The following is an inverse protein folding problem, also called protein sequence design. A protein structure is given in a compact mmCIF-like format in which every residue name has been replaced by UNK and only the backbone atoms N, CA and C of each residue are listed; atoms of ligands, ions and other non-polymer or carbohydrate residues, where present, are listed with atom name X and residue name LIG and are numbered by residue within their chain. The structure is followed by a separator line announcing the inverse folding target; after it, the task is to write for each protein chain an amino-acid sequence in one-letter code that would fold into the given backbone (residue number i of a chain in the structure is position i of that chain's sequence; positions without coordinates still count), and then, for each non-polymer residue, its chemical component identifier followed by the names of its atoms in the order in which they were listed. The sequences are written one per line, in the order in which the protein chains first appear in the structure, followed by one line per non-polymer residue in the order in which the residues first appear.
data_IF_101569816441
#
_entry.id   IF_101569816441
#
_cell.length_a   1.000
_cell.length_b   1.000
_cell.length_c   1.000
_cell.angle_alpha   90.00
_cell.angle_beta   90.00
_cell.angle_gamma   90.00
#
_symmetry.space_group_name_H-M   'P 1'
#
loop_
_entity.id
_entity.type
_entity.pdbx_description
1 polymer ?
#
# COMPACT_ATOMS: atom_id res chain seq x y z
N UNK A 1 -21.88 63.68 54.17
CA UNK A 1 -21.48 61.96 54.24
C UNK A 1 -22.63 61.16 53.29
N UNK A 2 -22.15 60.73 52.36
CA UNK A 2 -22.93 59.82 51.89
C UNK A 2 -23.40 58.42 52.32
N UNK A 3 -24.74 58.12 52.19
CA UNK A 3 -25.07 56.57 52.79
C UNK A 3 -24.69 55.41 52.15
N UNK A 4 -23.68 54.71 52.82
CA UNK A 4 -23.58 53.57 52.41
C UNK A 4 -24.54 52.05 51.90
N UNK A 5 -25.67 52.27 51.35
CA UNK A 5 -26.45 51.09 51.08
C UNK A 5 -25.67 49.48 51.02
N UNK A 6 -26.24 48.81 52.03
CA UNK A 6 -25.27 47.61 52.45
C UNK A 6 -26.46 46.80 51.44
N UNK A 7 -25.88 46.21 50.03
CA UNK A 7 -26.66 45.42 49.54
C UNK A 7 -26.11 43.95 49.88
N UNK A 8 -27.09 43.67 51.32
CA UNK A 8 -26.25 42.03 50.86
C UNK A 8 -27.15 41.27 50.09
N UNK A 9 -26.45 39.68 49.12
CA UNK A 9 -27.14 39.17 48.72
C UNK A 9 -27.85 38.19 49.39
N UNK A 10 -29.36 38.58 48.73
CA UNK A 10 -30.45 36.88 48.93
C UNK A 10 -30.01 36.01 48.39
N UNK A 11 -29.83 34.70 49.71
CA UNK A 11 -29.34 33.29 49.07
C UNK A 11 -30.78 33.06 48.46
N UNK A 12 -30.80 32.12 47.70
CA UNK A 12 -31.50 31.28 46.76
C UNK A 12 -31.93 31.31 45.48
N UNK A 13 -30.75 31.57 44.12
CA UNK A 13 -31.02 31.70 42.85
C UNK A 13 -30.46 30.31 42.52
N UNK A 14 -31.29 29.23 42.16
CA UNK A 14 -30.93 28.10 42.13
C UNK A 14 -30.38 28.24 40.30
N UNK A 15 -29.33 28.49 40.10
CA UNK A 15 -28.35 27.90 38.63
C UNK A 15 -29.00 26.70 38.16
N UNK A 16 -29.17 26.62 36.82
CA UNK A 16 -30.21 25.34 36.21
C UNK A 16 -28.30 25.82 35.28
N UNK A 17 -27.18 25.21 35.47
CA UNK A 17 -26.19 24.78 34.74
C UNK A 17 -26.45 23.51 33.03
N UNK A 18 -27.29 24.42 32.19
CA UNK A 18 -27.45 23.34 31.00
C UNK A 18 -26.09 22.90 30.06
N UNK A 19 -25.66 21.98 30.77
CA UNK A 19 -24.30 21.40 29.75
C UNK A 19 -25.06 20.71 28.63
N UNK A 20 -24.85 21.76 27.45
CA UNK A 20 -24.42 21.33 25.56
C UNK A 20 -24.46 20.60 25.55
N UNK A 21 -24.46 19.08 25.14
CA UNK A 21 -23.07 18.18 24.88
C UNK A 21 -22.63 18.52 23.31
N UNK A 22 -21.34 18.81 23.33
CA UNK A 22 -20.62 18.84 21.91
C UNK A 22 -21.15 18.04 20.77
N UNK A 23 -21.56 18.67 19.96
CA UNK A 23 -21.68 18.14 18.65
C UNK A 23 -20.75 16.75 18.16
N UNK A 24 -21.24 15.50 17.80
CA UNK A 24 -19.67 14.55 17.86
C UNK A 24 -20.02 14.79 16.18
N UNK A 25 -18.60 15.23 15.99
CA UNK A 25 -18.26 15.13 14.23
C UNK A 25 -17.65 13.38 14.41
N UNK A 26 -18.13 12.92 12.95
CA UNK A 26 -17.40 11.49 12.45
C UNK A 26 -16.40 12.28 12.09
N UNK A 27 -15.10 11.44 12.99
CA UNK A 27 -13.72 11.52 12.40
C UNK A 27 -13.36 11.42 11.22
N UNK A 28 -12.61 12.28 10.25
CA UNK A 28 -12.18 12.41 8.92
C UNK A 28 -10.99 11.92 9.39
N UNK A 29 -10.46 11.16 8.64
CA UNK A 29 -9.14 10.33 8.11
C UNK A 29 -8.07 11.29 7.10
N UNK A 30 -7.11 12.23 7.28
CA UNK A 30 -6.48 12.92 6.52
C UNK A 30 -4.83 11.78 6.38
N UNK A 31 -4.81 12.34 5.20
CA UNK A 31 -3.03 11.63 4.43
C UNK A 31 -2.77 12.64 3.93
N UNK A 32 -1.58 13.29 5.00
CA UNK A 32 -0.82 14.50 4.15
C UNK A 32 0.54 14.26 3.64
N UNK A 33 0.84 14.36 2.55
CA UNK A 33 1.56 14.33 1.53
C UNK A 33 2.72 15.43 1.24
N UNK A 34 3.95 14.88 0.89
CA UNK A 34 4.76 15.79 0.21
C UNK A 34 4.25 16.05 -1.29
N UNK A 35 5.35 17.05 -2.29
CA UNK A 35 5.49 17.56 -3.83
C UNK A 35 5.71 16.50 -4.14
N UNK A 36 6.29 15.50 -3.39
CA UNK A 36 6.58 14.42 -4.85
C UNK A 36 5.95 13.18 -4.86
N UNK A 37 5.17 13.69 -3.72
CA UNK A 37 3.42 12.46 -3.40
C UNK A 37 4.06 11.28 -2.30
N UNK A 38 5.48 11.08 -1.76
CA UNK A 38 6.13 10.53 -0.68
C UNK A 38 4.33 11.20 0.58
N UNK A 39 4.36 10.07 1.10
CA UNK A 39 3.61 10.27 2.39
C UNK A 39 4.63 10.85 3.81
N UNK A 40 3.82 11.87 4.39
CA UNK A 40 4.59 12.70 5.32
C UNK A 40 4.11 12.23 6.74
N UNK A 41 2.80 12.44 6.94
CA UNK A 41 1.79 11.83 8.48
C UNK A 41 0.30 11.54 7.93
N UNK A 42 -0.23 10.90 8.94
CA UNK A 42 -1.44 10.70 8.87
C UNK A 42 -2.28 10.82 10.35
N UNK A 43 -3.10 11.59 10.17
CA UNK A 43 -3.81 12.78 11.23
C UNK A 43 -5.75 12.92 11.11
N UNK A 44 -6.23 12.80 12.13
CA UNK A 44 -7.58 12.93 12.24
C UNK A 44 -7.52 14.94 12.54
N UNK A 45 -6.43 15.49 12.76
CA UNK A 45 -6.27 16.40 12.83
C UNK A 45 -6.39 17.84 11.78
N UNK A 46 -6.55 18.89 11.69
CA UNK A 46 -6.50 20.21 10.53
C UNK A 46 -5.54 20.53 10.58
N UNK A 47 -3.87 20.55 10.46
CA UNK A 47 -2.95 21.02 9.94
C UNK A 47 -3.14 21.62 8.44
N UNK A 48 -2.30 22.96 8.76
CA UNK A 48 -2.52 23.29 7.57
C UNK A 48 -1.36 22.61 6.05
N UNK A 49 -1.97 22.27 5.08
CA UNK A 49 -0.79 21.63 4.05
C UNK A 49 -1.39 20.90 3.06
N UNK A 50 -1.09 20.14 2.12
CA UNK A 50 -1.48 18.89 0.81
C UNK A 50 -1.84 17.94 1.85
N UNK A 51 -3.85 17.36 1.39
CA UNK A 51 -3.95 16.39 2.13
C UNK A 51 -4.65 15.81 1.15
N UNK A 52 -5.03 14.32 1.45
CA UNK A 52 -5.97 13.75 1.10
C UNK A 52 -6.82 13.04 2.31
N UNK A 53 -8.36 12.60 1.94
CA UNK A 53 -9.29 12.02 3.02
C UNK A 53 -9.32 10.66 2.18
N UNK A 54 -8.81 10.05 3.90
CA UNK A 54 -9.03 8.19 3.22
C UNK A 54 -9.98 8.03 3.85
N UNK A 55 -10.20 6.21 4.07
CA UNK A 55 -10.86 5.64 4.79
C UNK A 55 -10.49 5.43 6.10
N UNK A 56 -11.11 5.08 7.21
CA UNK A 56 -10.53 4.47 8.32
C UNK A 56 -9.65 3.05 8.45
N UNK A 57 -10.15 1.99 6.78
CA UNK A 57 -8.82 0.70 6.79
C UNK A 57 -7.51 1.62 6.21
N UNK A 58 -7.80 2.52 5.32
CA UNK A 58 -6.47 3.63 5.02
C UNK A 58 -5.50 3.51 6.27
N UNK A 59 -6.62 4.20 7.18
CA UNK A 59 -5.57 5.19 8.46
C UNK A 59 -5.16 4.18 9.28
N UNK A 60 -5.94 3.24 9.27
CA UNK A 60 -5.64 2.01 10.07
C UNK A 60 -4.03 0.84 9.82
N UNK A 61 -3.93 0.99 8.44
CA UNK A 61 -2.71 0.41 7.43
C UNK A 61 -1.73 1.36 8.01
N UNK A 62 -1.83 2.57 8.22
CA UNK A 62 -0.92 3.25 8.02
C UNK A 62 0.57 3.24 7.25
N UNK A 63 0.54 3.21 6.03
CA UNK A 63 1.67 2.53 5.45
C UNK A 63 2.31 3.39 4.88
N UNK A 64 3.86 3.68 5.49
CA UNK A 64 4.32 4.34 4.84
C UNK A 64 4.55 4.37 2.96
N UNK A 65 5.22 3.03 2.41
CA UNK A 65 5.32 2.94 1.28
C UNK A 65 4.62 3.09 0.21
N UNK A 66 3.61 3.92 0.51
CA UNK A 66 2.63 4.91 -0.74
C UNK A 66 3.12 5.59 -1.19
N UNK A 67 2.75 5.92 -2.09
CA UNK A 67 2.67 7.66 -2.90
C UNK A 67 1.22 7.94 -3.44
N UNK A 68 1.23 9.30 -2.91
CA UNK A 68 -0.35 10.29 -3.77
C UNK A 68 0.09 10.36 -5.30
N UNK A 69 -0.34 10.27 -6.02
CA UNK A 69 -0.28 10.66 -7.58
C UNK A 69 -1.77 10.96 -7.62
N UNK A 70 -1.88 12.38 -8.12
CA UNK A 70 -3.18 12.80 -8.83
C UNK A 70 -4.34 13.21 -7.83
N UNK A 71 -4.01 13.30 -6.44
CA UNK A 71 -5.00 12.72 -5.23
C UNK A 71 -5.76 11.01 -5.36
N UNK A 72 -4.94 10.32 -5.67
CA UNK A 72 -5.24 8.49 -5.72
C UNK A 72 -3.62 8.42 -5.00
N UNK A 73 -3.69 7.24 -4.00
CA UNK A 73 -3.49 6.32 -3.36
C UNK A 73 -2.53 5.16 -4.15
N UNK A 74 -1.45 5.00 -5.03
CA UNK A 74 -0.89 4.27 -5.53
C UNK A 74 -0.05 3.60 -4.28
N UNK A 75 0.08 2.50 -4.15
CA UNK A 75 0.78 1.12 -3.40
C UNK A 75 2.04 1.10 -4.63
N UNK A 76 2.93 1.30 -4.44
CA UNK A 76 4.72 0.71 -4.85
C UNK A 76 4.27 -0.85 -4.88
N UNK A 77 4.20 -1.55 -6.16
CA UNK A 77 3.85 -2.55 -6.35
C UNK A 77 5.39 -2.68 -6.82
N UNK A 78 6.45 -3.34 -6.05
CA UNK A 78 7.62 -4.07 -7.00
C UNK A 78 7.12 -4.65 -7.91
N UNK A 79 7.79 -4.10 -9.04
CA UNK A 79 7.58 -5.18 -10.60
C UNK A 79 8.74 -6.38 -10.27
N UNK A 80 7.95 -7.18 -10.66
CA UNK A 80 8.30 -9.03 -10.14
C UNK A 80 8.88 -9.14 -11.62
N UNK A 81 10.21 -9.12 -11.59
CA UNK A 81 10.46 -9.90 -12.68
C UNK A 81 10.98 -11.22 -12.55
N UNK A 82 10.07 -12.40 -13.22
CA UNK A 82 9.69 -13.54 -13.20
C UNK A 82 10.48 -14.07 -14.40
N UNK A 83 11.57 -14.42 -13.99
CA UNK A 83 12.31 -15.82 -14.83
C UNK A 83 12.03 -17.34 -15.17
N UNK A 84 11.69 -17.87 -15.90
CA UNK A 84 11.04 -18.92 -16.37
C UNK A 84 11.37 -19.59 -17.40
N UNK A 85 11.95 -21.18 -17.44
CA UNK A 85 12.32 -21.94 -18.83
C UNK A 85 10.89 -21.92 -19.41
N UNK A 86 10.96 -21.84 -20.11
CA UNK A 86 10.19 -22.77 -21.48
C UNK A 86 10.26 -23.65 -22.55
N UNK A 87 9.80 -25.06 -22.95
CA UNK A 87 9.97 -26.07 -23.72
C UNK A 87 10.16 -25.10 -24.95
N UNK A 88 11.02 -25.07 -26.23
CA UNK A 88 11.59 -24.46 -26.84
C UNK A 88 11.51 -25.00 -28.16
N UNK A 89 12.02 -24.82 -29.00
CA UNK A 89 13.31 -25.59 -30.50
C UNK A 89 14.40 -25.57 -30.45
N UNK A 90 15.08 -24.50 -29.19
CA UNK A 90 16.17 -23.31 -29.27
C UNK A 90 16.59 -23.37 -27.77
N UNK A 91 17.75 -23.13 -27.44
CA UNK A 91 17.90 -23.22 -26.28
C UNK A 91 18.91 -23.66 -25.55
N UNK A 92 18.77 -24.40 -24.20
CA UNK A 92 19.82 -25.56 -23.68
C UNK A 92 19.07 -26.56 -23.98
N UNK A 93 19.30 -27.76 -24.26
CA UNK A 93 19.11 -29.07 -24.46
C UNK A 93 19.12 -29.75 -22.96
N UNK A 94 18.35 -30.92 -22.59
CA UNK A 94 18.28 -31.19 -21.23
C UNK A 94 17.76 -32.44 -21.70
N UNK A 95 17.51 -33.60 -20.49
CA UNK A 95 16.46 -34.75 -20.48
C UNK A 95 15.46 -34.16 -20.04
N UNK A 96 14.23 -35.39 -20.48
CA UNK A 96 13.22 -35.17 -20.48
C UNK A 96 12.94 -35.68 -19.00
N UNK A 97 13.56 -36.53 -18.65
CA UNK A 97 13.30 -36.82 -17.15
C UNK A 97 13.50 -36.14 -16.42
N UNK A 98 15.10 -35.55 -16.21
CA UNK A 98 15.85 -34.54 -15.15
C UNK A 98 16.40 -33.36 -15.79
N UNK A 99 15.44 -32.08 -15.36
CA UNK A 99 15.99 -30.56 -16.46
C UNK A 99 17.55 -30.53 -15.69
N UNK A 100 17.81 -30.85 -14.46
CA UNK A 100 19.10 -30.86 -14.59
C UNK A 100 20.38 -31.37 -15.34
N UNK A 101 20.17 -32.30 -15.74
CA UNK A 101 21.14 -33.43 -16.81
C UNK A 101 21.20 -32.84 -18.26
N UNK A 102 22.15 -31.75 -18.43
CA UNK A 102 22.41 -30.72 -19.66
C UNK A 102 22.95 -32.23 -20.39
N UNK A 103 22.29 -32.39 -21.87
CA UNK A 103 23.27 -32.90 -23.37
C UNK A 103 24.01 -32.66 -24.12
N UNK A 104 24.92 -32.80 -24.36
CA UNK A 104 25.88 -32.61 -25.46
C UNK A 104 25.43 -32.73 -26.37
N UNK A 105 24.49 -31.87 -27.33
CA UNK A 105 24.00 -32.02 -28.56
C UNK A 105 24.82 -32.90 -29.80
N UNK A 106 25.74 -32.81 -29.63
CA UNK A 106 27.64 -33.32 -30.70
C UNK A 106 27.04 -34.97 -30.56
N UNK A 107 26.39 -35.08 -29.53
CA UNK A 107 26.46 -36.77 -29.19
C UNK A 107 25.46 -37.61 -28.98
N UNK A 108 24.38 -36.70 -29.96
CA UNK A 108 22.51 -37.00 -30.05
C UNK A 108 22.20 -37.77 -31.34
N UNK A 109 21.41 -38.57 -31.67
CA UNK A 109 21.60 -39.01 -32.86
C UNK A 109 19.99 -38.77 -32.98
N UNK A 110 20.02 -39.16 -33.69
CA UNK A 110 17.59 -38.38 -34.44
C UNK A 110 17.04 -39.07 -33.77
N UNK A 111 17.13 -40.10 -33.37
CA UNK A 111 16.69 -41.14 -32.98
C UNK A 111 16.09 -40.78 -31.36
N UNK A 112 16.74 -39.63 -30.62
CA UNK A 112 16.77 -40.02 -29.19
C UNK A 112 15.87 -38.68 -29.18
N UNK A 113 15.89 -37.68 -30.45
CA UNK A 113 14.53 -36.48 -30.36
C UNK A 113 13.27 -37.27 -30.75
N UNK A 114 13.65 -38.66 -32.17
CA UNK A 114 11.87 -39.23 -31.78
C UNK A 114 11.48 -39.50 -30.83
N UNK A 115 11.90 -40.36 -30.10
CA UNK A 115 12.01 -40.98 -28.66
C UNK A 115 11.42 -39.74 -27.48
N UNK A 116 11.10 -38.54 -27.86
CA UNK A 116 11.21 -37.80 -27.09
C UNK A 116 12.00 -37.98 -25.65
N UNK A 117 13.12 -38.38 -25.86
CA UNK A 117 14.47 -38.35 -23.98
C UNK A 117 14.49 -37.05 -24.49
N UNK A 118 14.39 -35.99 -24.78
CA UNK A 118 15.17 -34.60 -24.75
C UNK A 118 14.53 -33.53 -25.21
N UNK A 119 14.60 -32.53 -24.56
CA UNK A 119 13.84 -31.33 -24.89
C UNK A 119 15.18 -29.92 -24.37
N UNK A 120 14.59 -29.01 -25.88
CA UNK A 120 15.19 -27.50 -25.57
C UNK A 120 14.47 -26.78 -25.12
N UNK A 121 14.97 -26.04 -23.90
CA UNK A 121 14.40 -24.86 -23.02
C UNK A 121 14.95 -23.86 -23.25
N UNK A 122 14.14 -22.68 -23.33
CA UNK A 122 14.53 -21.26 -23.37
C UNK A 122 14.41 -20.61 -22.41
N UNK A 123 14.98 -19.64 -21.77
CA UNK A 123 15.18 -18.86 -20.55
C UNK A 123 13.76 -17.48 -21.09
N UNK A 124 12.87 -17.55 -20.62
CA UNK A 124 11.60 -16.48 -20.92
C UNK A 124 11.34 -15.28 -19.38
N UNK A 125 11.75 -14.04 -19.95
CA UNK A 125 11.86 -12.72 -18.56
C UNK A 125 10.74 -12.41 -18.70
N UNK A 126 9.67 -12.52 -17.85
CA UNK A 126 8.17 -11.77 -17.73
C UNK A 126 8.38 -10.78 -16.64
N UNK A 127 7.79 -9.52 -16.94
CA UNK A 127 7.72 -8.39 -16.31
C UNK A 127 6.00 -8.78 -15.69
N UNK A 128 6.07 -8.75 -14.33
CA UNK A 128 4.59 -8.67 -13.33
C UNK A 128 4.46 -7.31 -12.75
N UNK A 129 3.41 -6.47 -12.80
CA UNK A 129 3.11 -5.23 -12.49
C UNK A 129 1.36 -4.94 -12.86
#
# INVERSE_FOLDING_TARGET
MSDVENNSPTENEEYITVWEAPKIEAPEFRLYYKKDGSVDFYTCDNPEGNYIVIDAGVFAEARPDIKVIDGVISRNRPSAVVQKYKPSTSGILTSIDDISIIIDERKIKVKDFASSRVQYWELQINEIG
#
